data_IF_776505375005
#
_entry.id   IF_776505375005
#
_cell.length_a   1.000
_cell.length_b   1.000
_cell.length_c   1.000
_cell.angle_alpha   90.00
_cell.angle_beta   90.00
_cell.angle_gamma   90.00
#
_symmetry.space_group_name_H-M   'P 1'
#
loop_
_entity.id
_entity.type
_entity.pdbx_description
1 polymer ?
#
# COMPACT_ATOMS: atom_id res chain seq x y z
N UNK A 1 8.01 15.93 -10.59
CA UNK A 1 6.83 17.24 -11.27
C UNK A 1 5.61 15.98 -11.20
N UNK A 2 5.56 15.01 -11.99
CA UNK A 2 4.12 13.96 -11.89
C UNK A 2 4.54 13.48 -10.17
N UNK A 3 5.36 13.07 -9.83
CA UNK A 3 5.45 11.94 -8.74
C UNK A 3 4.78 12.55 -7.42
N UNK A 4 5.27 14.35 -7.29
CA UNK A 4 4.91 15.19 -6.66
C UNK A 4 3.59 15.54 -6.31
N UNK A 5 2.94 15.61 -7.45
CA UNK A 5 1.41 15.65 -7.64
C UNK A 5 0.44 14.52 -7.62
N UNK A 6 1.19 13.24 -8.16
CA UNK A 6 0.53 12.38 -7.47
C UNK A 6 0.58 12.00 -6.04
N UNK A 7 1.58 11.77 -5.05
CA UNK A 7 1.82 11.92 -3.49
C UNK A 7 0.85 12.99 -3.11
N UNK A 8 0.73 14.04 -3.46
CA UNK A 8 -0.03 15.23 -2.85
C UNK A 8 -1.75 14.46 -2.71
N UNK A 9 -1.79 14.31 -4.37
CA UNK A 9 -3.38 13.61 -4.58
C UNK A 9 -3.65 12.49 -3.76
N UNK A 10 -2.94 11.03 -3.34
CA UNK A 10 -2.94 10.08 -2.78
C UNK A 10 -3.48 10.36 -1.34
N UNK A 11 -3.45 11.63 -1.09
CA UNK A 11 -4.02 12.08 0.77
C UNK A 11 -5.45 12.39 0.36
N UNK A 12 -5.53 13.31 -0.54
CA UNK A 12 -6.40 14.05 -0.73
C UNK A 12 -7.86 13.37 -1.15
N UNK A 13 -7.83 12.73 -2.19
CA UNK A 13 -7.92 12.75 -3.66
C UNK A 13 -9.03 11.03 -3.10
N UNK A 14 -11.02 11.38 -3.35
CA UNK A 14 -11.12 10.25 -2.62
C UNK A 14 -12.10 9.38 -4.36
N UNK A 15 -11.50 9.87 -5.37
CA UNK A 15 -12.31 9.17 -6.59
C UNK A 15 -11.83 8.11 -7.01
N UNK A 16 -12.28 6.67 -7.27
CA UNK A 16 -11.73 5.36 -7.19
C UNK A 16 -10.91 5.16 -8.35
N UNK A 17 -11.00 6.06 -10.23
CA UNK A 17 -10.35 5.82 -10.39
C UNK A 17 -9.22 6.34 -10.29
N UNK A 18 -8.70 7.70 -9.78
CA UNK A 18 -7.70 8.34 -9.19
C UNK A 18 -6.79 7.00 -8.43
N UNK A 19 -7.71 6.30 -7.58
CA UNK A 19 -6.54 5.54 -6.84
C UNK A 19 -6.37 4.36 -7.52
N UNK A 20 -6.69 3.87 -8.95
CA UNK A 20 -6.49 2.84 -9.33
C UNK A 20 -5.31 3.17 -10.01
N UNK A 21 -5.10 4.39 -10.72
CA UNK A 21 -4.00 4.70 -11.58
C UNK A 21 -3.09 5.01 -10.50
N UNK A 22 -3.38 5.80 -9.25
CA UNK A 22 -2.29 5.87 -8.32
C UNK A 22 -1.53 4.58 -7.94
N UNK A 23 -2.19 3.50 -7.85
CA UNK A 23 -1.53 2.13 -7.62
C UNK A 23 -0.90 1.78 -8.87
N UNK A 24 -1.20 1.65 -10.03
CA UNK A 24 -0.64 1.45 -11.06
C UNK A 24 0.87 2.01 -11.40
N UNK A 25 0.57 3.12 -11.24
CA UNK A 25 1.31 4.43 -11.27
C UNK A 25 2.80 4.31 -10.29
N UNK A 26 2.01 3.92 -8.99
CA UNK A 26 3.57 3.56 -7.73
C UNK A 26 3.80 1.93 -7.95
N UNK A 27 3.30 1.20 -8.81
CA UNK A 27 3.76 -0.13 -9.22
C UNK A 27 5.36 -0.25 -9.79
N UNK A 28 4.81 0.97 -11.27
CA UNK A 28 5.49 1.05 -12.29
C UNK A 28 6.86 1.80 -12.15
N UNK A 29 6.62 2.83 -11.35
CA UNK A 29 7.17 4.72 -11.37
C UNK A 29 8.25 3.87 -11.04
N UNK A 30 9.77 4.23 -11.72
CA UNK A 30 11.11 4.26 -11.25
C UNK A 30 11.78 4.35 -10.02
N UNK A 31 11.45 5.48 -9.46
CA UNK A 31 11.53 6.09 -8.38
C UNK A 31 10.75 4.99 -7.37
N UNK A 32 11.48 4.49 -6.18
CA UNK A 32 11.00 3.33 -5.27
C UNK A 32 10.23 4.78 -4.10
N UNK A 33 8.30 4.28 -4.50
CA UNK A 33 7.73 5.46 -3.33
C UNK A 33 7.66 4.58 -1.72
N UNK A 34 8.36 3.42 -1.80
CA UNK A 34 7.77 2.63 -0.83
C UNK A 34 8.28 3.48 0.94
N UNK A 35 9.33 4.34 1.01
CA UNK A 35 10.47 5.31 2.04
C UNK A 35 9.09 6.03 2.28
N UNK A 36 8.17 6.90 1.06
CA UNK A 36 7.71 7.59 1.06
C UNK A 36 5.84 7.29 1.59
N UNK A 37 5.54 6.17 1.26
CA UNK A 37 4.21 5.47 1.70
C UNK A 37 4.67 5.52 3.23
N UNK A 38 5.72 4.59 4.05
CA UNK A 38 5.93 4.71 4.83
C UNK A 38 5.71 5.55 5.71
N UNK A 39 6.16 6.25 5.27
CA UNK A 39 5.87 7.79 6.20
C UNK A 39 4.83 8.59 6.12
N UNK A 40 4.06 8.42 5.77
CA UNK A 40 2.74 8.95 5.30
C UNK A 40 1.20 8.16 5.37
N UNK A 41 1.61 6.29 4.95
CA UNK A 41 0.52 5.79 5.33
C UNK A 41 -0.58 5.73 6.15
N UNK A 42 -0.25 6.75 7.17
CA UNK A 42 -1.38 6.61 8.43
C UNK A 42 -1.67 8.02 8.37
N UNK A 43 -1.32 9.45 7.52
CA UNK A 43 -2.55 10.13 6.85
C UNK A 43 -3.52 9.89 5.91
N UNK A 44 -2.95 8.39 4.74
CA UNK A 44 -4.23 8.28 3.99
C UNK A 44 -5.30 8.17 4.76
N UNK A 45 -6.36 8.71 4.68
CA UNK A 45 -7.76 8.75 4.66
C UNK A 45 -8.78 7.18 4.50
N UNK A 46 -8.38 6.54 3.74
CA UNK A 46 -9.17 5.63 2.86
C UNK A 46 -8.80 4.44 3.36
N UNK A 47 -9.34 3.58 3.30
CA UNK A 47 -8.91 2.01 4.39
C UNK A 47 -8.66 1.23 3.38
N UNK A 48 -9.79 1.10 2.65
CA UNK A 48 -9.87 0.45 1.19
C UNK A 48 -8.11 0.31 0.49
N UNK A 49 -8.32 2.20 0.12
CA UNK A 49 -6.86 2.85 -0.57
C UNK A 49 -5.43 2.13 0.31
N UNK A 50 -5.55 2.43 1.77
CA UNK A 50 -4.49 2.18 2.16
C UNK A 50 -4.27 -0.15 2.05
N UNK A 51 -4.92 -0.29 1.99
CA UNK A 51 -5.21 -2.01 1.80
C UNK A 51 -4.50 -2.02 0.35
N UNK A 52 -5.14 -1.13 -0.92
CA UNK A 52 -4.10 -1.14 -2.16
C UNK A 52 -2.86 -1.00 -1.86
N UNK A 53 -2.18 0.00 -1.40
CA UNK A 53 -1.17 0.71 -1.50
C UNK A 53 -0.49 -0.24 -0.67
N UNK A 54 -0.56 -1.44 0.44
CA UNK A 54 0.06 -2.46 0.98
C UNK A 54 0.66 -3.30 -0.20
N UNK A 55 -0.44 -3.47 -1.48
CA UNK A 55 0.45 -4.17 -2.47
C UNK A 55 1.68 -3.20 -3.00
N UNK A 56 1.61 -2.37 -3.29
CA UNK A 56 2.63 -1.47 -3.74
C UNK A 56 4.24 -1.49 -2.79
N UNK A 57 3.75 -1.73 -1.35
CA UNK A 57 4.87 -2.17 -0.33
C UNK A 57 5.34 -3.31 -0.53
N UNK A 58 4.07 -4.30 -0.67
CA UNK A 58 4.71 -5.69 -0.90
C UNK A 58 5.56 -6.27 -2.11
N UNK A 59 4.70 -5.42 -3.35
CA UNK A 59 5.89 -6.06 -4.58
C UNK A 59 7.00 -4.87 -4.96
N UNK A 60 7.48 -3.97 -3.97
CA UNK A 60 8.74 -3.02 -4.77
C UNK A 60 9.60 -2.68 -2.90
N UNK A 61 8.76 -3.05 -1.90
CA UNK A 61 9.34 -2.72 -0.31
C UNK A 61 10.66 -4.01 -0.20
N UNK A 62 10.88 -4.03 0.80
CA UNK A 62 12.42 -5.12 1.24
C UNK A 62 11.29 -6.20 2.57
N UNK A 63 12.30 -6.64 3.00
CA UNK A 63 11.86 -7.66 3.93
C UNK A 63 11.84 -6.60 5.51
N UNK A 64 11.90 -6.07 5.38
CA UNK A 64 12.03 -4.79 6.33
C UNK A 64 10.29 -4.04 6.76
N UNK A 65 9.96 -4.05 5.94
CA UNK A 65 8.15 -4.31 5.95
C UNK A 65 7.73 -4.68 5.95
N UNK A 66 8.22 -6.15 6.14
CA UNK A 66 6.91 -7.41 6.58
C UNK A 66 6.25 -6.95 8.23
N UNK A 67 7.27 -6.06 9.07
CA UNK A 67 6.84 -5.87 10.59
C UNK A 67 5.46 -4.93 10.17
N UNK A 68 5.60 -4.33 9.31
CA UNK A 68 3.94 -3.74 9.12
C UNK A 68 3.42 -3.82 8.63
N UNK A 69 3.51 -5.16 7.37
CA UNK A 69 2.12 -5.34 6.53
C UNK A 69 1.40 -6.65 7.43
N UNK A 70 1.87 -6.93 8.53
CA UNK A 70 1.91 -8.29 9.42
C UNK A 70 0.84 -7.15 10.23
N UNK A 71 0.94 -6.13 10.84
CA UNK A 71 0.15 -5.31 11.77
C UNK A 71 -1.02 -4.91 11.63
N UNK A 72 -0.55 -4.17 9.68
CA UNK A 72 -1.95 -3.88 9.11
C UNK A 72 -2.81 -4.98 9.22
N UNK A 73 -2.39 -5.82 8.29
CA UNK A 73 -3.36 -7.43 8.38
C UNK A 73 -4.17 -7.55 9.69
N UNK A 74 -3.76 -7.72 10.53
CA UNK A 74 -4.75 -7.35 12.05
C UNK A 74 -5.56 -6.55 12.10
N UNK A 75 -5.21 -5.15 11.77
CA UNK A 75 -5.88 -3.95 11.83
C UNK A 75 -6.91 -3.88 11.28
N UNK A 76 -6.50 -4.44 10.06
CA UNK A 76 -8.15 -4.88 9.50
C UNK A 76 -8.92 -5.42 9.09
N UNK A 77 -8.42 -6.66 9.28
CA UNK A 77 -9.05 -7.98 9.83
C UNK A 77 -9.77 -7.56 11.21
N UNK A 78 -9.57 -6.98 11.95
CA UNK A 78 -10.06 -6.33 13.03
C UNK A 78 -11.18 -5.42 13.28
N UNK A 79 -11.00 -4.34 12.49
CA UNK A 79 -11.93 -2.78 12.06
C UNK A 79 -12.67 -3.18 10.71
N UNK A 80 -12.53 -4.19 9.91
CA UNK A 80 -13.13 -3.88 8.68
C UNK A 80 -13.31 -5.84 8.34
N UNK A 81 -14.47 -6.24 9.31
CA UNK A 81 -14.74 -7.33 9.72
C UNK A 81 -15.74 -7.57 8.26
N UNK A 82 -16.66 -7.31 8.03
CA UNK A 82 -17.17 -7.54 6.56
C UNK A 82 -16.66 -7.00 5.50
N UNK A 83 -15.38 -6.76 5.24
CA UNK A 83 -14.69 -6.39 3.72
C UNK A 83 -13.60 -7.30 3.85
N UNK A 84 -13.25 -6.81 2.35
CA UNK A 84 -11.83 -7.54 2.21
C UNK A 84 -10.47 -6.68 2.12
N UNK A 85 -10.54 -6.00 2.87
CA UNK A 85 -9.36 -5.05 3.01
C UNK A 85 -8.03 -5.76 3.17
N UNK A 86 -8.33 -6.58 4.46
CA UNK A 86 -7.03 -7.15 4.49
C UNK A 86 -6.36 -8.28 3.44
N UNK A 87 -6.88 -8.60 2.30
CA UNK A 87 -6.55 -9.01 1.60
C UNK A 87 -5.06 -8.39 0.44
N UNK A 88 -5.20 -7.05 0.57
CA UNK A 88 -4.22 -6.55 -0.16
C UNK A 88 -2.51 -6.30 1.09
N UNK A 89 -2.80 -6.57 2.20
CA UNK A 89 -1.65 -6.57 3.03
C UNK A 89 -1.09 -7.96 2.96
N UNK A 90 -2.11 -9.03 3.19
CA UNK A 90 -1.70 -10.49 3.29
C UNK A 90 -0.82 -11.14 1.66
N UNK A 91 -1.82 -10.17 0.65
CA UNK A 91 -0.73 -10.69 -0.64
C UNK A 91 0.60 -10.17 -0.80
N UNK A 92 0.79 -8.74 -0.13
CA UNK A 92 2.20 -8.22 -0.29
C UNK A 92 3.08 -8.86 0.79
N UNK A 93 2.07 -9.49 1.98
CA UNK A 93 3.26 -10.59 2.39
C UNK A 93 3.67 -11.60 1.66
N UNK A 94 2.77 -12.06 1.36
CA UNK A 94 3.20 -13.22 0.40
C UNK A 94 4.63 -13.52 -0.78
N UNK A 95 3.89 -12.32 -1.58
CA UNK A 95 5.32 -11.56 -2.80
C UNK A 95 6.67 -11.39 -2.10
N UNK A 96 6.40 -10.58 -0.69
CA UNK A 96 7.68 -10.56 0.02
C UNK A 96 8.17 -11.66 0.38
N UNK A 97 7.83 -12.49 1.05
CA UNK A 97 8.15 -14.32 0.91
C UNK A 97 8.78 -15.19 0.15
N UNK A 98 8.08 -14.63 -1.19
CA UNK A 98 8.05 -15.14 -2.24
C UNK A 98 9.42 -14.61 -2.99
N UNK A 99 9.73 -13.70 -2.51
CA UNK A 99 10.99 -12.57 -3.07
C UNK A 99 11.95 -12.64 -2.02
N UNK A 100 12.10 -13.39 -1.23
CA UNK A 100 13.42 -13.46 0.04
C UNK A 100 13.50 -14.29 0.87
N UNK A 101 12.54 -15.51 1.03
CA UNK A 101 12.16 -16.24 2.09
C UNK A 101 12.63 -17.67 0.72
N UNK A 102 12.42 -17.55 -0.29
CA UNK A 102 12.22 -18.91 -1.25
C UNK A 102 13.83 -19.18 -1.92
#
# INVERSE_FOLDING_TARGET
MLMTWIKEKTMKNGQDIFRENTLYFFLYCEENCCNWLMKEYSNIRNEYFKSMLCLVIGFRGDVEMLSFLTKETERLERMYLQETYAQGPILAIQELAVRFLN
#
